data_IF_261651530095
#
_entry.id   IF_261651530095
#
_cell.length_a   1.000
_cell.length_b   1.000
_cell.length_c   1.000
_cell.angle_alpha   90.00
_cell.angle_beta   90.00
_cell.angle_gamma   90.00
#
_symmetry.space_group_name_H-M   'P 1'
#
loop_
_entity.id
_entity.type
_entity.pdbx_description
1 polymer ?
#
# COMPACT_ATOMS: atom_id res chain seq x y z
N UNK A 1 11.42 -4.91 5.42
CA UNK A 1 10.13 -4.64 6.56
C UNK A 1 9.49 -3.42 6.39
N UNK A 2 8.17 -3.53 6.62
CA UNK A 2 7.93 -2.18 7.20
C UNK A 2 6.99 -1.93 7.97
N UNK A 3 6.70 -1.18 8.48
CA UNK A 3 5.49 -0.41 9.37
C UNK A 3 4.70 0.56 8.92
N UNK A 4 3.39 0.13 8.66
CA UNK A 4 2.45 1.52 7.96
C UNK A 4 1.13 1.61 9.01
N UNK A 5 0.99 2.97 9.49
CA UNK A 5 -0.48 3.09 10.34
C UNK A 5 -1.06 3.79 9.44
N UNK A 6 -2.08 3.98 9.32
CA UNK A 6 -3.33 5.01 8.92
C UNK A 6 -3.88 5.71 10.18
N UNK A 7 -3.70 6.84 10.07
CA UNK A 7 -3.83 7.85 11.09
C UNK A 7 -4.95 8.92 10.74
N UNK A 8 -5.80 9.34 11.78
CA UNK A 8 -6.80 10.52 11.83
C UNK A 8 -6.87 11.15 12.84
N UNK A 9 -6.51 12.24 12.80
CA UNK A 9 -7.42 13.35 13.49
C UNK A 9 -8.57 13.70 13.68
N UNK A 10 -9.21 14.59 14.40
CA UNK A 10 -10.89 15.11 14.46
C UNK A 10 -10.93 15.64 12.88
N UNK A 11 -10.17 16.89 12.98
CA UNK A 11 -9.99 17.60 11.57
C UNK A 11 -9.64 16.87 10.79
N UNK A 12 -8.77 16.37 10.53
CA UNK A 12 -9.26 15.10 8.76
C UNK A 12 -10.18 14.50 8.76
N UNK A 13 -10.87 13.69 9.91
CA UNK A 13 -11.96 13.28 9.99
C UNK A 13 -13.54 14.05 9.27
N UNK A 14 -13.30 15.47 9.72
CA UNK A 14 -14.18 16.52 8.83
C UNK A 14 -14.68 16.39 7.32
N UNK A 15 -13.32 16.08 6.89
CA UNK A 15 -12.46 15.93 5.31
C UNK A 15 -12.62 14.44 4.91
N UNK A 16 -12.46 14.12 5.64
CA UNK A 16 -12.67 12.47 5.45
C UNK A 16 -10.90 12.11 4.75
N UNK A 17 -10.16 13.04 5.15
CA UNK A 17 -8.94 12.94 4.95
C UNK A 17 -8.41 12.01 6.09
N UNK A 18 -6.90 11.21 5.76
CA UNK A 18 -6.17 10.44 6.42
C UNK A 18 -4.46 10.70 6.35
N UNK A 19 -4.14 10.53 7.15
CA UNK A 19 -2.56 10.08 7.23
C UNK A 19 -2.03 9.02 7.18
N UNK A 20 -1.37 8.36 6.38
CA UNK A 20 -0.38 7.34 6.45
C UNK A 20 1.00 7.93 6.68
N UNK A 21 1.32 7.00 7.84
CA UNK A 21 2.36 7.00 8.41
C UNK A 21 3.49 6.01 8.28
N UNK A 22 4.55 5.48 7.84
CA UNK A 22 5.46 4.48 7.65
C UNK A 22 7.39 4.05 8.16
N UNK A 23 6.98 3.33 8.02
CA UNK A 23 9.17 3.42 8.54
C UNK A 23 9.17 2.14 7.83
N UNK A 24 10.64 2.23 6.93
CA UNK A 24 10.81 1.83 6.02
C UNK A 24 12.65 0.92 5.86
N UNK A 25 12.33 -0.16 6.42
CA UNK A 25 13.82 -1.35 6.77
C UNK A 25 14.46 -2.24 5.51
N UNK A 26 14.43 -1.05 4.63
CA UNK A 26 14.87 -2.27 2.77
C UNK A 26 13.93 -2.98 2.66
N UNK A 27 12.27 -2.74 2.45
CA UNK A 27 11.16 -2.86 1.68
C UNK A 27 11.13 -1.84 0.36
N UNK A 28 10.30 -2.73 -0.50
CA UNK A 28 10.58 -2.09 -1.89
C UNK A 28 9.12 -0.83 -1.33
N UNK A 29 9.30 0.46 -1.93
CA UNK A 29 8.95 1.69 -2.20
C UNK A 29 7.07 1.35 -2.05
N UNK A 30 6.26 1.77 -1.52
CA UNK A 30 4.76 1.82 -1.59
C UNK A 30 4.27 2.38 -2.13
N UNK A 31 3.03 1.71 -3.37
CA UNK A 31 2.43 2.75 -4.43
C UNK A 31 1.81 3.90 -3.34
N UNK A 32 1.16 4.73 -3.67
CA UNK A 32 -0.30 5.46 -3.58
C UNK A 32 -0.65 5.79 -5.09
N UNK A 33 -2.05 5.28 -4.88
CA UNK A 33 -2.75 5.22 -5.80
C UNK A 33 -3.79 6.56 -5.25
N UNK A 34 -4.03 7.27 -6.38
CA UNK A 34 -4.79 8.17 -5.89
C UNK A 34 -6.34 8.54 -6.49
N UNK A 35 -7.22 9.05 -5.93
CA UNK A 35 -8.42 8.69 -6.63
C UNK A 35 -9.02 9.51 -8.10
N UNK A 36 -8.00 9.77 -8.52
CA UNK A 36 -8.12 10.87 -9.82
C UNK A 36 -7.59 9.69 -10.57
N UNK A 37 -6.75 8.24 -10.07
CA UNK A 37 -6.21 7.03 -10.70
C UNK A 37 -4.95 7.42 -10.88
N UNK A 38 -3.96 8.62 -10.65
CA UNK A 38 -2.95 8.92 -10.81
C UNK A 38 -2.06 7.66 -9.63
N UNK A 39 -1.01 6.78 -10.17
CA UNK A 39 -0.40 6.26 -9.38
C UNK A 39 1.33 7.13 -8.53
N UNK A 40 1.69 6.80 -7.65
CA UNK A 40 2.81 7.48 -7.04
C UNK A 40 3.69 6.52 -6.20
N UNK A 41 4.81 6.35 -5.99
CA UNK A 41 5.65 5.60 -5.84
C UNK A 41 5.97 6.42 -4.44
N UNK A 42 6.71 5.87 -3.44
CA UNK A 42 6.24 6.53 -1.67
C UNK A 42 8.08 6.79 -1.82
N UNK A 43 8.70 7.01 -2.74
CA UNK A 43 10.35 6.95 -2.48
C UNK A 43 11.19 7.42 -1.42
N UNK A 44 11.40 7.26 -0.30
CA UNK A 44 12.10 7.55 0.57
C UNK A 44 13.08 6.93 0.84
N UNK A 45 14.28 7.48 1.15
CA UNK A 45 15.51 6.94 1.88
C UNK A 45 15.52 5.76 2.70
N UNK A 46 15.27 4.53 2.35
CA UNK A 46 15.42 3.57 2.71
C UNK A 46 16.33 2.83 4.17
N UNK A 47 15.62 3.08 5.47
CA UNK A 47 16.45 2.78 6.74
C UNK A 47 17.32 1.36 6.75
N UNK A 48 18.26 1.23 7.24
CA UNK A 48 18.73 -0.54 7.54
C UNK A 48 18.36 -1.33 7.64
N UNK A 49 18.40 -1.81 6.96
CA UNK A 49 18.10 -3.63 7.27
C UNK A 49 17.30 -3.68 8.53
N UNK A 50 16.52 -4.39 9.29
CA UNK A 50 16.16 -4.95 10.26
C UNK A 50 18.03 -6.01 10.39
N UNK A 51 18.38 -6.18 11.54
CA UNK A 51 19.51 -6.81 12.24
C UNK A 51 20.55 -6.26 11.67
N UNK A 52 20.68 -5.94 10.69
CA UNK A 52 22.17 -5.06 10.22
C UNK A 52 22.60 -4.46 11.08
N UNK A 53 22.31 -3.36 11.79
CA UNK A 53 22.62 -2.48 12.92
C UNK A 53 21.96 -2.62 14.52
N UNK A 54 22.73 -2.69 14.77
CA UNK A 54 21.88 -2.49 16.81
C UNK A 54 21.91 -0.89 16.85
N UNK A 55 20.40 -0.43 17.18
CA UNK A 55 20.81 0.97 17.42
C UNK A 55 20.50 2.05 16.59
N UNK A 56 20.99 1.68 15.12
CA UNK A 56 20.37 2.92 14.19
C UNK A 56 19.21 3.46 14.33
N UNK A 57 19.07 4.46 13.93
CA UNK A 57 17.99 5.68 13.99
C UNK A 57 17.10 4.73 12.83
N UNK A 58 15.76 5.00 13.33
CA UNK A 58 14.89 4.21 12.22
C UNK A 58 14.00 5.88 11.66
N UNK A 59 13.45 6.45 10.68
CA UNK A 59 12.85 7.39 10.27
C UNK A 59 11.54 7.12 9.93
N UNK A 60 10.49 7.76 10.65
CA UNK A 60 8.94 7.73 9.84
C UNK A 60 8.96 8.69 8.76
N UNK A 61 8.29 8.24 7.80
CA UNK A 61 7.28 9.02 6.58
C UNK A 61 6.00 9.15 6.80
N UNK A 62 5.58 10.52 6.07
CA UNK A 62 3.69 10.77 6.09
C UNK A 62 3.87 10.83 4.74
N UNK A 63 2.57 11.02 4.60
CA UNK A 63 1.94 11.05 3.50
C UNK A 63 0.24 11.55 3.24
N UNK A 64 -0.54 12.58 2.94
CA UNK A 64 -1.81 12.10 2.97
C UNK A 64 -2.83 11.78 2.36
N UNK A 65 -3.75 11.42 2.06
CA UNK A 65 -4.25 10.40 1.65
C UNK A 65 -5.96 11.31 1.85
N UNK A 66 -6.19 10.98 0.01
CA UNK A 66 -7.54 12.00 0.18
C UNK A 66 -8.53 10.79 -0.07
N UNK A 67 -9.58 11.05 0.52
CA UNK A 67 -11.14 10.13 0.50
C UNK A 67 -11.10 9.33 -1.09
N UNK A 68 -10.93 7.77 -0.52
CA UNK A 68 -11.27 6.60 -2.05
C UNK A 68 -8.89 6.42 -2.54
N UNK A 69 -8.22 6.96 -1.73
CA UNK A 69 -6.81 6.86 -2.22
C UNK A 69 -6.67 5.23 -1.61
N UNK A 70 -5.83 4.80 -2.33
CA UNK A 70 -5.65 3.07 -2.44
C UNK A 70 -3.70 3.12 -2.20
N UNK A 71 -3.55 2.15 -0.95
CA UNK A 71 -1.78 2.26 -0.89
C UNK A 71 -1.92 0.59 -1.28
N UNK A 72 -1.01 0.77 -1.44
CA UNK A 72 -0.21 -1.19 -2.04
C UNK A 72 1.40 -1.35 -1.37
N UNK A 73 1.16 -2.09 -0.31
CA UNK A 73 2.49 -2.52 0.11
C UNK A 73 2.40 -4.15 -0.63
N UNK A 74 4.17 -4.26 -0.88
CA UNK A 74 4.31 -5.80 -1.41
C UNK A 74 5.46 -6.42 -1.30
N UNK A 75 5.96 -7.82 -1.90
CA UNK A 75 7.51 -7.86 -1.97
C UNK A 75 7.71 -7.33 -2.98
N UNK A 76 9.17 -7.60 -2.97
CA UNK A 76 10.45 -7.67 -3.76
C UNK A 76 10.00 -8.45 -5.65
N UNK A 77 9.26 -9.80 -5.30
CA UNK A 77 8.54 -10.46 -6.05
C UNK A 77 7.85 -10.37 -6.78
N UNK A 78 7.26 -9.21 -6.65
CA UNK A 78 5.97 -8.48 -7.40
C UNK A 78 6.62 -7.79 -8.70
N UNK A 79 8.13 -7.21 -8.37
CA UNK A 79 8.57 -5.86 -9.09
C UNK A 79 10.17 -6.66 -9.81
N UNK A 80 10.68 -7.50 -9.15
CA UNK A 80 11.80 -8.11 -9.28
C UNK A 80 11.67 -9.17 -10.05
N UNK A 81 12.43 -9.23 -11.62
CA UNK A 81 12.52 -10.10 -12.75
C UNK A 81 13.97 -10.48 -13.54
N UNK A 82 13.97 -11.91 -13.59
CA UNK A 82 15.47 -11.78 -14.01
C UNK A 82 15.84 -11.09 -15.42
N UNK A 83 16.87 -10.16 -15.78
CA UNK A 83 17.40 -9.53 -16.34
C UNK A 83 16.59 -8.33 -16.61
N UNK A 84 15.83 -8.48 -16.28
CA UNK A 84 15.03 -6.81 -15.62
C UNK A 84 15.60 -5.99 -14.74
N UNK A 85 16.11 -4.62 -15.20
CA UNK A 85 16.20 -3.33 -13.94
C UNK A 85 15.21 -3.36 -13.50
N UNK A 86 15.13 -3.01 -11.91
CA UNK A 86 14.30 -3.23 -11.02
C UNK A 86 13.84 -1.50 -11.46
N UNK A 87 13.97 -1.03 -11.29
CA UNK A 87 13.28 0.83 -11.43
C UNK A 87 11.93 0.27 -13.11
N UNK A 88 12.42 -0.69 -14.13
CA UNK A 88 11.69 -0.82 -15.06
C UNK A 88 10.24 -1.97 -14.21
N UNK A 89 10.28 -2.75 -13.42
CA UNK A 89 9.50 -3.36 -12.40
C UNK A 89 8.95 -2.06 -11.55
N UNK A 90 9.52 -1.11 -11.42
CA UNK A 90 8.78 0.08 -10.66
C UNK A 90 7.86 0.56 -11.20
N UNK A 91 8.01 1.21 -12.82
CA UNK A 91 7.69 1.73 -13.77
C UNK A 91 6.38 0.65 -14.53
N UNK A 92 6.77 -0.27 -14.43
CA UNK A 92 5.99 -1.23 -15.03
C UNK A 92 4.39 -1.57 -14.02
N UNK A 93 4.83 -1.41 -12.57
CA UNK A 93 3.78 -1.46 -11.16
C UNK A 93 3.03 -0.88 -11.52
N UNK A 94 3.51 0.99 -11.66
CA UNK A 94 2.77 2.07 -11.69
C UNK A 94 1.55 2.18 -12.76
N UNK A 95 2.34 1.72 -13.55
CA UNK A 95 1.61 1.99 -15.48
C UNK A 95 0.61 0.58 -15.22
N UNK A 96 0.64 -0.45 -14.41
CA UNK A 96 -0.09 -1.67 -14.56
C UNK A 96 -1.56 -1.25 -13.31
N UNK A 97 -0.66 -0.63 -12.25
CA UNK A 97 -1.81 -0.15 -11.44
C UNK A 97 -2.88 0.95 -11.90
N UNK A 98 -2.43 1.82 -12.53
CA UNK A 98 -3.27 3.10 -13.25
C UNK A 98 -4.12 2.75 -14.13
N UNK A 99 -3.87 1.54 -15.03
CA UNK A 99 -4.19 0.88 -16.15
C UNK A 99 -5.88 0.16 -15.60
N UNK A 100 -5.28 -0.56 -14.53
CA UNK A 100 -6.53 -1.31 -13.85
C UNK A 100 -7.37 -0.61 -12.94
N UNK A 101 -7.21 0.24 -12.14
CA UNK A 101 -7.46 1.45 -11.70
C UNK A 101 -8.69 2.15 -12.74
N UNK A 102 -8.62 2.29 -13.57
CA UNK A 102 -9.52 2.56 -14.92
C UNK A 102 -10.54 2.22 -14.83
N UNK A 103 -10.89 0.62 -14.58
CA UNK A 103 -11.75 -0.22 -15.20
C UNK A 103 -12.82 -0.38 -14.00
N UNK A 104 -12.54 0.26 -12.80
CA UNK A 104 -13.86 0.31 -12.33
C UNK A 104 -13.73 -0.80 -11.11
N UNK A 105 -12.66 -1.71 -11.19
CA UNK A 105 -12.57 -2.89 -10.56
C UNK A 105 -12.40 -2.85 -8.87
N UNK A 106 -13.36 -3.86 -8.23
CA UNK A 106 -13.27 -3.89 -6.81
C UNK A 106 -11.57 -3.89 -6.19
N UNK A 107 -11.35 -3.64 -4.92
CA UNK A 107 -9.76 -3.69 -4.59
C UNK A 107 -9.28 -4.63 -4.68
N UNK A 108 -10.00 -6.52 -4.35
CA UNK A 108 -9.76 -7.69 -4.69
C UNK A 108 -9.19 -7.75 -5.93
N UNK A 109 -10.75 -7.82 -6.95
CA UNK A 109 -9.76 -7.77 -8.87
C UNK A 109 -9.19 -6.82 -8.74
N UNK A 110 -8.76 -5.49 -8.25
CA UNK A 110 -7.32 -5.05 -9.02
C UNK A 110 -5.82 -5.98 -8.17
N UNK A 111 -6.30 -6.62 -6.90
CA UNK A 111 -5.08 -7.21 -6.59
C UNK A 111 -4.82 -8.73 -7.41
N UNK A 112 -5.70 -9.11 -7.68
CA UNK A 112 -6.06 -10.33 -8.44
C UNK A 112 -5.44 -10.23 -10.30
N UNK A 113 -5.90 -9.06 -10.72
CA UNK A 113 -5.66 -9.02 -11.48
C UNK A 113 -3.85 -8.16 -12.03
N UNK A 114 -3.48 -7.35 -10.95
CA UNK A 114 -2.28 -7.18 -10.92
C UNK A 114 -1.25 -8.44 -10.65
N UNK A 115 -1.71 -9.28 -10.10
CA UNK A 115 -0.82 -10.80 -9.76
C UNK A 115 -0.92 -11.43 -10.80
N UNK A 116 -1.99 -11.51 -11.46
CA UNK A 116 -2.17 -12.31 -12.77
C UNK A 116 -1.27 -11.83 -13.94
N UNK A 117 -1.37 -10.57 -13.67
CA UNK A 117 -0.38 -9.64 -15.21
C UNK A 117 1.14 -10.10 -14.95
N UNK A 118 1.99 -10.90 -14.05
CA UNK A 118 3.20 -11.19 -13.73
C UNK A 118 3.18 -12.76 -14.55
N UNK A 119 2.01 -13.19 -15.25
CA UNK A 119 2.53 -14.28 -15.96
C UNK A 119 2.95 -15.14 -15.39
N UNK A 120 3.04 -15.39 -14.42
CA UNK A 120 3.60 -16.33 -13.55
C UNK A 120 5.44 -17.04 -13.59
N UNK A 121 6.02 -15.58 -14.15
CA UNK A 121 7.35 -15.77 -14.21
C UNK A 121 8.21 -15.08 -12.80
N UNK A 122 7.79 -15.03 -11.44
CA UNK A 122 8.17 -14.56 -10.18
C UNK A 122 9.34 -15.63 -10.00
N UNK A 123 10.79 -15.11 -9.91
CA UNK A 123 11.83 -16.01 -9.11
C UNK A 123 11.43 -15.81 -7.47
N UNK A 124 10.30 -15.36 -7.47
CA UNK A 124 10.06 -15.01 -5.60
C UNK A 124 8.88 -15.14 -5.44
N UNK A 125 8.56 -15.22 -3.78
CA UNK A 125 7.09 -15.11 -3.49
C UNK A 125 6.78 -13.71 -3.80
N UNK A 126 5.46 -13.53 -3.99
CA UNK A 126 4.58 -12.55 -4.38
C UNK A 126 3.41 -12.42 -2.88
N UNK A 127 3.75 -11.40 -2.01
CA UNK A 127 2.71 -10.67 -1.51
C UNK A 127 2.46 -9.52 -1.54
N UNK A 128 1.10 -9.39 -1.60
CA UNK A 128 0.30 -7.94 -2.20
C UNK A 128 -0.88 -7.56 -0.70
N UNK A 129 -0.65 -6.61 -0.70
CA UNK A 129 -2.06 -6.07 0.46
C UNK A 129 -2.35 -4.83 0.48
N UNK A 130 -3.65 -4.41 0.14
CA UNK A 130 -3.40 -3.32 -0.74
C UNK A 130 -4.84 -2.80 0.82
N UNK A 131 -4.71 -1.33 0.69
CA UNK A 131 -5.52 -0.50 1.82
C UNK A 131 -6.46 0.80 1.05
N UNK A 132 -7.37 0.36 1.25
CA UNK A 132 -8.88 1.82 0.20
C UNK A 132 -9.16 2.89 1.81
N UNK A 133 -8.42 4.03 1.59
CA UNK A 133 -9.34 4.92 2.25
C UNK A 133 -10.63 4.97 1.92
N UNK A 134 -11.67 4.51 1.99
CA UNK A 134 -13.15 5.00 2.09
C UNK A 134 -13.24 6.42 2.31
N UNK A 135 -14.30 7.09 1.46
CA UNK A 135 -14.92 7.89 2.16
C UNK A 135 -15.76 7.83 3.40
N UNK A 136 -15.52 8.68 4.21
CA UNK A 136 -16.65 8.99 5.50
C UNK A 136 -17.86 9.62 5.20
N UNK A 137 -18.84 8.52 5.97
CA UNK A 137 -20.33 9.04 6.17
C UNK A 137 -21.09 8.13 4.47
N UNK A 138 -20.34 7.04 4.40
CA UNK A 138 -20.65 5.73 3.19
C UNK A 138 -20.94 4.87 4.04
N UNK A 139 -21.89 3.87 3.64
CA UNK A 139 -21.87 2.51 4.61
C UNK A 139 -20.80 2.05 4.32
N UNK A 140 -20.07 1.05 4.49
CA UNK A 140 -18.75 -0.03 4.58
C UNK A 140 -19.29 -0.55 3.07
N UNK A 141 -18.45 -0.36 2.02
CA UNK A 141 -19.08 -1.38 1.02
C UNK A 141 -18.67 -2.99 1.81
N UNK A 142 -19.78 -3.59 1.11
CA UNK A 142 -19.87 -5.07 1.13
C UNK A 142 -18.89 -5.57 0.17
N UNK A 143 -17.99 -5.46 -0.27
CA UNK A 143 -17.05 -5.87 -0.62
C UNK A 143 -15.55 -5.87 0.31
N UNK A 144 -16.01 -4.94 1.38
CA UNK A 144 -15.02 -5.10 2.93
C UNK A 144 -15.09 -6.26 4.07
N UNK A 145 -16.10 -7.14 3.10
CA UNK A 145 -16.30 -8.13 4.10
C UNK A 145 -16.72 -7.82 5.43
N UNK A 146 -16.83 -9.02 6.65
CA UNK A 146 -16.82 -8.70 7.98
C UNK A 146 -15.86 -7.96 9.28
N UNK A 147 -15.58 -7.69 9.95
CA UNK A 147 -15.20 -6.74 10.51
C UNK A 147 -14.29 -7.99 11.33
N UNK A 148 -13.18 -8.60 11.16
CA UNK A 148 -12.63 -9.49 11.87
C UNK A 148 -11.59 -8.57 12.69
N UNK A 149 -11.46 -8.22 13.68
CA UNK A 149 -10.47 -7.74 14.21
C UNK A 149 -10.01 -8.85 15.48
N UNK A 150 -8.55 -9.17 15.19
CA UNK A 150 -8.42 -9.69 16.42
C UNK A 150 -8.16 -9.53 17.79
N UNK A 151 -8.57 -10.49 18.70
CA UNK A 151 -9.48 -10.14 20.33
C UNK A 151 -8.45 -9.03 20.78
N UNK A 152 -7.36 -9.17 20.37
CA UNK A 152 -5.98 -7.71 21.21
C UNK A 152 -6.03 -6.41 20.65
N UNK A 153 -7.00 -6.60 19.48
CA UNK A 153 -7.40 -5.15 19.06
C UNK A 153 -8.50 -4.69 18.94
N UNK A 154 -9.65 -5.40 19.44
CA UNK A 154 -10.84 -5.01 19.43
C UNK A 154 -11.43 -4.29 20.20
N UNK A 155 -10.50 -4.19 21.29
CA UNK A 155 -10.87 -2.94 22.42
C UNK A 155 -9.99 -1.75 22.29
N UNK A 156 -9.17 -1.39 21.06
CA UNK A 156 -8.92 0.30 20.90
C UNK A 156 -10.00 1.25 20.53
N UNK A 157 -10.72 1.33 21.63
CA UNK A 157 -11.71 2.71 21.22
C UNK A 157 -11.31 4.04 22.08
N UNK A 158 -10.45 4.42 21.47
CA UNK A 158 -9.98 6.08 21.75
C UNK A 158 -10.73 6.89 20.45
#
# INVERSE_FOLDING_TARGET
>A
AVLAKVEQTPAEAETGMRTLRWSNAGHPPPVLLHPDGRAELLERPADRLLGATVGSPRHDHTVSLDPGSTVLLYTDGLVERRGVPLDEGFEWLRSAVEDLASRGLTLEQLCDELVAALGGETDDDVVLLAVRAHPEGRPRPVEAGPSVLPADLADSSV
#
